data_IF_438015976607
#
_entry.id   IF_438015976607
#
_cell.length_a   1.000
_cell.length_b   1.000
_cell.length_c   1.000
_cell.angle_alpha   90.00
_cell.angle_beta   90.00
_cell.angle_gamma   90.00
#
_symmetry.space_group_name_H-M   'P 1'
#
loop_
_entity.id
_entity.type
_entity.pdbx_description
1 polymer ?
#
# COMPACT_ATOMS: atom_id res chain seq x y z
N UNK A 1 -11.01 2.58 17.34
CA UNK A 1 -9.60 3.44 16.81
C UNK A 1 -9.06 2.31 16.12
N UNK A 2 -8.66 2.35 14.93
CA UNK A 2 -7.54 1.43 13.77
C UNK A 2 -6.33 1.03 14.14
N UNK A 3 -6.35 -0.34 13.99
CA UNK A 3 -4.75 -0.63 14.61
C UNK A 3 -3.72 -0.61 13.55
N UNK A 4 -4.47 0.12 12.40
CA UNK A 4 -3.41 0.23 10.89
C UNK A 4 -2.09 1.39 11.70
N UNK A 5 -2.27 1.86 12.92
CA UNK A 5 -1.60 2.82 13.00
C UNK A 5 -0.10 2.10 13.81
N UNK A 6 -0.33 0.89 14.05
CA UNK A 6 0.80 0.00 14.78
C UNK A 6 1.63 -0.44 13.97
N UNK A 7 0.96 -0.22 12.59
CA UNK A 7 1.70 -1.31 11.34
C UNK A 7 3.55 -0.10 11.20
N UNK A 8 4.13 -0.66 10.93
CA UNK A 8 5.67 -0.43 10.51
C UNK A 8 5.05 0.27 9.07
N UNK A 9 5.78 1.46 8.62
CA UNK A 9 5.40 2.52 7.60
C UNK A 9 4.33 3.58 7.51
N UNK A 10 3.36 2.81 8.20
CA UNK A 10 2.27 3.81 8.48
C UNK A 10 2.04 5.23 9.30
N UNK A 11 2.10 6.11 8.84
CA UNK A 11 2.28 7.55 9.24
C UNK A 11 0.65 7.93 8.77
N UNK A 12 0.78 9.11 9.29
CA UNK A 12 -0.65 10.25 9.17
C UNK A 12 -1.21 10.59 7.48
N UNK A 13 0.45 10.18 6.17
CA UNK A 13 -0.81 10.24 4.90
C UNK A 13 -1.22 8.65 4.88
N UNK A 14 0.05 7.62 5.16
CA UNK A 14 -0.69 5.82 4.92
C UNK A 14 -2.55 5.79 5.81
N UNK A 15 -2.23 6.66 6.84
CA UNK A 15 -3.93 6.39 7.52
C UNK A 15 -4.57 7.21 6.68
N UNK A 16 -4.46 8.42 6.25
CA UNK A 16 -5.37 9.26 5.06
C UNK A 16 -5.69 8.49 4.02
N UNK A 17 -4.88 7.72 3.68
CA UNK A 17 -5.16 7.02 2.55
C UNK A 17 -5.84 5.72 2.51
N UNK A 18 -5.37 5.07 3.66
CA UNK A 18 -6.23 3.49 3.97
C UNK A 18 -7.97 4.06 4.43
N UNK A 19 -8.45 5.49 5.07
CA UNK A 19 -9.92 5.89 4.96
C UNK A 19 -10.59 6.27 3.66
N UNK A 20 -9.76 6.60 3.22
CA UNK A 20 -10.06 6.74 1.43
C UNK A 20 -10.53 5.67 0.72
N UNK A 21 -9.59 4.76 1.11
CA UNK A 21 -9.95 3.22 0.54
C UNK A 21 -10.85 2.47 1.46
N UNK A 22 -11.43 3.04 2.80
CA UNK A 22 -12.42 2.21 3.63
C UNK A 22 -11.62 0.77 4.38
N UNK A 23 -10.72 0.95 4.31
CA UNK A 23 -9.93 0.03 5.02
C UNK A 23 -9.69 0.50 6.37
N UNK A 24 -10.16 -0.30 7.87
CA UNK A 24 -9.80 -0.30 8.90
C UNK A 24 -9.31 -0.79 9.67
N UNK A 25 -9.12 -1.72 9.03
CA UNK A 25 -8.04 -2.99 10.35
C UNK A 25 -7.00 -3.44 9.54
N UNK A 26 -6.28 -3.91 10.21
CA UNK A 26 -5.28 -4.56 9.99
C UNK A 26 -5.88 -6.37 9.33
N UNK A 27 -6.57 -6.68 9.75
CA UNK A 27 -7.36 -8.10 9.00
C UNK A 27 -7.95 -7.84 7.35
N UNK A 28 -8.79 -6.79 8.01
CA UNK A 28 -9.37 -6.33 6.16
C UNK A 28 -8.00 -5.70 5.06
N UNK A 29 -7.14 -5.19 6.00
CA UNK A 29 -5.28 -4.95 4.94
C UNK A 29 -5.02 -5.96 4.56
N UNK A 30 -4.70 -7.09 5.76
CA UNK A 30 -4.31 -9.01 5.07
C UNK A 30 -5.41 -9.29 4.06
N UNK A 31 -6.25 -9.07 3.99
CA UNK A 31 -7.41 -9.42 2.45
C UNK A 31 -6.95 -9.12 0.92
N UNK A 32 -6.03 -7.72 1.39
CA UNK A 32 -6.14 -6.63 0.21
C UNK A 32 -4.79 -6.93 -0.72
N UNK A 33 -4.95 -6.42 -2.23
CA UNK A 33 -3.90 -6.60 -2.68
C UNK A 33 -3.39 -5.03 -3.02
N UNK A 34 -2.07 -5.02 -2.70
CA UNK A 34 -1.56 -3.60 -3.30
C UNK A 34 -1.69 -3.11 -4.48
N UNK A 35 -1.66 -3.68 -5.54
CA UNK A 35 -2.26 -3.38 -6.74
C UNK A 35 -3.21 -2.87 -6.75
N UNK A 36 -4.42 -3.73 -6.12
CA UNK A 36 -6.11 -2.94 -5.97
C UNK A 36 -5.92 -1.52 -5.26
N UNK A 37 -5.05 -1.95 -4.54
CA UNK A 37 -5.20 -0.16 -3.15
C UNK A 37 -4.80 0.25 -3.94
N UNK A 38 -3.47 0.87 -4.94
CA UNK A 38 -2.60 1.57 -5.12
C UNK A 38 -4.00 2.49 -6.84
N UNK A 39 -4.51 1.16 -7.43
CA UNK A 39 -5.52 1.73 -8.37
C UNK A 39 -6.79 2.53 -8.14
N UNK A 40 -6.91 1.91 -7.17
CA UNK A 40 -8.19 2.43 -6.49
C UNK A 40 -7.98 3.86 -5.47
N UNK A 41 -7.08 3.73 -4.84
CA UNK A 41 -6.67 5.40 -4.18
C UNK A 41 -6.50 6.37 -5.48
N UNK A 42 -5.61 5.99 -7.05
CA UNK A 42 -5.74 6.82 -8.07
C UNK A 42 -7.21 7.43 -8.26
N UNK A 43 -8.06 6.46 -8.29
CA UNK A 43 -9.24 6.54 -8.90
C UNK A 43 -10.43 7.38 -8.11
N UNK A 44 -10.25 6.83 -7.38
CA UNK A 44 -10.79 7.65 -6.04
C UNK A 44 -10.30 9.50 -5.75
N UNK A 45 -9.16 9.82 -5.72
CA UNK A 45 -8.60 10.81 -5.86
C UNK A 45 -8.40 11.71 -6.95
N UNK A 46 -8.69 10.99 -8.00
CA UNK A 46 -8.96 11.80 -9.50
C UNK A 46 -7.26 11.91 -10.16
N UNK A 47 -6.10 11.26 -9.40
CA UNK A 47 -4.61 11.66 -9.89
C UNK A 47 -3.88 10.61 -9.52
N UNK A 48 -2.62 10.52 -10.20
CA UNK A 48 -1.99 9.42 -9.83
C UNK A 48 -0.78 9.58 -8.68
N UNK A 49 -0.84 8.62 -8.11
CA UNK A 49 0.28 9.07 -7.59
C UNK A 49 1.42 8.32 -7.09
N UNK A 50 2.15 8.82 -6.18
CA UNK A 50 3.63 8.79 -6.37
C UNK A 50 3.85 7.41 -6.41
N UNK A 51 4.40 6.42 -7.35
CA UNK A 51 5.00 5.13 -7.06
C UNK A 51 4.95 4.12 -5.55
N UNK A 52 6.00 5.05 -4.75
CA UNK A 52 6.59 4.68 -3.23
C UNK A 52 4.90 4.28 -2.54
N UNK A 53 4.02 5.19 -2.80
CA UNK A 53 2.62 4.77 -1.83
C UNK A 53 2.34 3.21 -2.20
N UNK A 54 2.52 3.08 -3.85
CA UNK A 54 2.60 0.89 -3.91
C UNK A 54 3.44 0.61 -2.66
N UNK A 55 4.70 0.94 -2.79
CA UNK A 55 5.69 0.16 -1.97
C UNK A 55 5.41 0.38 -0.53
N UNK A 56 4.74 1.29 0.21
CA UNK A 56 3.99 1.46 1.56
C UNK A 56 3.05 0.46 1.65
N UNK A 57 2.39 0.14 0.31
CA UNK A 57 0.68 -0.56 0.95
C UNK A 57 1.76 -1.98 0.80
N UNK A 58 2.37 -2.34 -0.18
CA UNK A 58 2.90 -3.39 -0.17
C UNK A 58 3.51 -4.20 1.09
N UNK A 59 4.62 -3.27 1.77
CA UNK A 59 4.74 -3.24 3.07
C UNK A 59 3.70 -3.81 4.68
N UNK A 60 2.92 -2.83 4.21
CA UNK A 60 1.67 -3.09 5.22
C UNK A 60 1.04 -4.20 4.98
N UNK A 61 0.52 -4.54 3.95
CA UNK A 61 -0.29 -6.19 3.95
C UNK A 61 1.11 -7.33 4.13
N UNK A 62 2.08 -6.78 3.52
CA UNK A 62 2.98 -7.83 4.19
C UNK A 62 3.07 -8.35 5.87
N UNK A 63 3.37 -6.75 6.41
CA UNK A 63 3.12 -7.08 7.91
C UNK A 63 1.71 -7.99 8.61
N UNK A 64 0.99 -7.04 7.69
CA UNK A 64 -0.28 -8.22 8.20
C UNK A 64 -0.84 -9.25 7.69
N UNK A 65 -0.24 -9.68 6.67
CA UNK A 65 -0.45 -10.94 6.65
C UNK A 65 0.82 -12.27 7.53
N UNK A 66 1.91 -11.68 7.85
CA UNK A 66 2.64 -12.36 8.41
C UNK A 66 3.54 -12.27 9.50
N UNK A 67 3.25 -10.63 9.79
CA UNK A 67 3.72 -10.25 11.12
C UNK A 67 5.26 -10.12 11.18
N UNK A 68 6.07 -10.08 9.43
CA UNK A 68 7.24 -9.69 9.72
C UNK A 68 7.41 -8.32 9.28
N UNK A 69 8.12 -7.61 9.90
CA UNK A 69 8.48 -5.95 9.76
C UNK A 69 9.54 -5.81 8.52
N UNK A 70 9.32 -5.18 7.84
CA UNK A 70 10.20 -4.87 6.62
C UNK A 70 10.02 -3.52 6.09
N UNK A 71 10.85 -2.45 6.13
CA UNK A 71 10.53 -1.12 5.34
C UNK A 71 10.17 -1.09 4.02
N UNK A 72 9.49 0.32 3.74
CA UNK A 72 8.52 -0.15 2.41
C UNK A 72 9.41 0.31 1.27
N UNK A 73 11.23 0.59 1.23
CA UNK A 73 11.87 0.65 0.24
C UNK A 73 12.37 -0.45 0.07
N UNK A 74 12.36 -1.86 0.93
CA UNK A 74 12.25 -3.58 0.11
C UNK A 74 12.10 -3.97 -0.53
N UNK A 75 10.69 -3.24 -1.12
CA UNK A 75 9.99 -3.70 -2.15
C UNK A 75 9.82 -2.75 -3.60
N UNK A 76 10.69 -1.85 -3.66
CA UNK A 76 10.99 -0.66 -4.63
C UNK A 76 11.71 -1.39 -5.39
N UNK A 77 12.67 -2.20 -5.76
CA UNK A 77 13.29 -2.55 -6.80
C UNK A 77 12.43 -3.64 -7.06
N UNK A 78 11.49 -4.56 -6.63
CA UNK A 78 11.01 -5.20 -7.29
C UNK A 78 9.58 -4.53 -8.06
N UNK A 79 9.25 -3.56 -7.74
CA UNK A 79 7.79 -2.51 -8.46
C UNK A 79 8.73 -1.63 -9.23
N UNK A 80 10.02 -1.28 -9.40
CA UNK A 80 10.64 -0.63 -10.33
C UNK A 80 11.08 -1.22 -11.54
N UNK A 81 11.14 -2.69 -11.16
CA UNK A 81 11.42 -3.83 -12.24
C UNK A 81 9.89 -4.10 -12.74
N UNK A 82 9.33 -4.23 -12.29
CA UNK A 82 7.38 -4.27 -13.01
C UNK A 82 7.12 -2.80 -14.04
N UNK A 83 7.61 -1.90 -13.33
CA UNK A 83 7.39 -0.48 -13.87
C UNK A 83 8.12 -0.78 -15.49
N UNK A 84 9.76 -1.02 -15.56
CA UNK A 84 10.26 -1.45 -16.24
C UNK A 84 9.71 -2.22 -17.26
N UNK A 85 8.99 -3.40 -17.18
CA UNK A 85 8.38 -4.68 -17.69
C UNK A 85 7.42 -4.23 -18.20
N UNK A 86 6.57 -2.80 -17.87
CA UNK A 86 5.23 -2.53 -18.32
C UNK A 86 4.26 -3.04 -17.88
N UNK A 87 4.67 -3.91 -16.39
CA UNK A 87 3.87 -4.60 -15.44
C UNK A 87 2.99 -3.99 -14.26
N UNK A 88 3.24 -2.85 -14.29
CA UNK A 88 3.07 -1.95 -12.90
C UNK A 88 1.98 -1.60 -12.96
N UNK A 89 0.88 -1.13 -12.10
CA UNK A 89 -0.65 -0.51 -12.17
C UNK A 89 -1.15 0.19 -13.55
N UNK A 90 -1.83 -0.32 -14.14
CA UNK A 90 -2.02 0.73 -15.45
C UNK A 90 -2.79 1.62 -15.03
N UNK A 91 -3.09 2.77 -15.43
CA UNK A 91 -3.45 4.12 -14.89
C UNK A 91 -4.04 4.81 -15.28
#
# INVERSE_FOLDING_TARGET
MSDLAKLKNVGKAALADFAVLGVTSTAQLAACEADDLYVKLCALTGQRHDPCVYDVFAATIHQARTGEVLDWWVFTPSRKERMKAGNFCRI
#
